data_IF_630763958243
#
_entry.id   IF_630763958243
#
_cell.length_a   1.000
_cell.length_b   1.000
_cell.length_c   1.000
_cell.angle_alpha   90.00
_cell.angle_beta   90.00
_cell.angle_gamma   90.00
#
_symmetry.space_group_name_H-M   'P 1'
#
loop_
_entity.id
_entity.type
_entity.pdbx_description
1 polymer ?
#
# COMPACT_ATOMS: atom_id res chain seq x y z
N UNK A 1 -2.95 6.30 -17.24
CA UNK A 1 -3.34 5.72 -15.90
C UNK A 1 -2.51 4.55 -16.02
N UNK A 2 -1.70 4.61 -14.84
CA UNK A 2 -0.62 3.57 -14.54
C UNK A 2 -0.71 3.05 -13.40
N UNK A 3 -0.19 1.19 -13.20
CA UNK A 3 -0.37 0.71 -12.07
C UNK A 3 0.66 0.92 -11.23
N UNK A 4 0.97 1.02 -9.96
CA UNK A 4 1.59 0.83 -9.21
C UNK A 4 0.95 -0.41 -8.05
N UNK A 5 2.30 -1.67 -7.85
CA UNK A 5 2.40 -1.97 -7.27
C UNK A 5 2.17 -1.28 -5.48
N UNK A 6 1.79 -1.57 -4.72
CA UNK A 6 1.93 -1.35 -2.84
C UNK A 6 2.51 -2.29 -2.24
N UNK A 7 3.62 -1.91 -1.42
CA UNK A 7 4.21 -2.83 -0.40
C UNK A 7 4.12 -2.24 0.96
N UNK A 8 4.08 -2.62 1.78
CA UNK A 8 4.18 -2.63 3.12
C UNK A 8 4.60 -3.20 3.94
N UNK A 9 5.08 -2.47 5.35
CA UNK A 9 6.72 -2.92 6.08
C UNK A 9 5.64 -3.74 6.79
N UNK A 10 5.72 -4.71 7.43
CA UNK A 10 5.05 -5.69 8.40
C UNK A 10 6.14 -6.50 9.12
N UNK A 11 6.25 -6.86 10.25
CA UNK A 11 6.71 -8.17 10.78
C UNK A 11 8.44 -8.07 10.29
N UNK A 12 9.12 -6.51 10.12
CA UNK A 12 10.55 -6.08 9.61
C UNK A 12 10.57 -6.99 8.23
N UNK A 13 9.44 -7.22 7.48
CA UNK A 13 9.11 -7.63 6.05
C UNK A 13 8.39 -6.65 5.35
N UNK A 14 8.93 -6.63 4.16
CA UNK A 14 7.84 -6.09 3.31
C UNK A 14 6.77 -6.65 2.57
N UNK A 15 5.86 -6.91 2.56
CA UNK A 15 4.66 -7.32 2.27
C UNK A 15 3.71 -6.64 0.54
N UNK A 16 4.05 -7.00 -0.01
CA UNK A 16 2.72 -7.06 -1.32
C UNK A 16 1.13 -6.59 -0.69
N UNK A 17 1.19 -5.46 -0.56
CA UNK A 17 -0.20 -5.06 -0.04
C UNK A 17 -1.41 -5.15 -1.24
N UNK A 18 -1.04 -4.79 -2.67
CA UNK A 18 -2.18 -4.84 -3.89
C UNK A 18 -1.94 -3.85 -4.94
N UNK A 19 -2.67 -3.73 -5.88
CA UNK A 19 -1.61 -3.25 -7.29
C UNK A 19 -2.72 -2.14 -7.74
N UNK A 20 -2.55 -0.91 -7.48
CA UNK A 20 -3.54 0.34 -7.77
C UNK A 20 -3.10 0.85 -8.88
N UNK A 21 -4.32 1.49 -9.54
CA UNK A 21 -4.24 1.89 -10.72
C UNK A 21 -4.39 3.58 -10.38
N UNK A 22 -3.27 4.32 -10.78
CA UNK A 22 -3.33 5.79 -10.38
C UNK A 22 -2.44 6.78 -11.01
N UNK A 23 -3.08 8.06 -11.57
CA UNK A 23 -2.00 8.55 -12.17
C UNK A 23 -0.29 8.98 -12.19
N UNK A 24 -0.08 8.23 -10.82
CA UNK A 24 1.15 8.39 -9.76
C UNK A 24 1.19 7.85 -8.85
N UNK A 25 2.20 7.49 -7.83
CA UNK A 25 2.79 6.43 -7.13
C UNK A 25 2.43 7.45 -6.00
N UNK A 26 2.55 8.92 -5.44
CA UNK A 26 1.52 9.32 -4.13
C UNK A 26 0.36 8.86 -4.44
N UNK A 27 -0.45 9.39 -5.55
CA UNK A 27 -2.04 8.64 -5.41
C UNK A 27 -2.15 7.75 -5.08
N UNK A 28 -1.24 6.52 -5.89
CA UNK A 28 -1.29 5.21 -5.62
C UNK A 28 -1.55 4.89 -3.96
N UNK A 29 -0.26 5.41 -2.61
CA UNK A 29 0.14 5.24 -1.66
C UNK A 29 -1.55 6.18 -1.23
N UNK A 30 -1.92 6.83 -1.16
CA UNK A 30 -3.24 7.51 -0.57
C UNK A 30 -4.06 6.63 -0.97
N UNK A 31 -4.19 6.35 -1.98
CA UNK A 31 -5.28 4.97 -2.24
C UNK A 31 -5.70 3.79 -1.59
N UNK A 32 -3.89 3.53 -1.39
CA UNK A 32 -3.70 2.25 -0.22
C UNK A 32 -4.30 2.72 0.95
N UNK A 33 -3.65 3.64 1.61
CA UNK A 33 -4.18 3.90 2.99
C UNK A 33 -5.33 4.18 3.16
N UNK A 34 -5.96 4.89 2.25
CA UNK A 34 -7.77 4.33 2.37
C UNK A 34 -8.19 3.28 2.49
N UNK A 35 -7.59 2.20 2.15
CA UNK A 35 -8.15 0.92 2.67
C UNK A 35 -7.54 0.14 4.12
N UNK A 36 -8.01 1.35 4.91
CA UNK A 36 -7.61 0.80 6.28
C UNK A 36 -8.26 -0.56 6.87
N UNK A 37 -9.56 -0.88 5.70
CA UNK A 37 -10.46 -2.40 6.44
C UNK A 37 -9.10 -3.25 6.07
N UNK A 38 -8.60 -3.44 4.99
CA UNK A 38 -7.49 -4.09 4.33
C UNK A 38 -5.61 -4.27 5.52
N UNK A 39 -6.16 -3.05 5.92
CA UNK A 39 -4.49 -3.16 6.61
C UNK A 39 -4.95 -4.01 7.93
N UNK A 40 -6.20 -3.44 8.59
CA UNK A 40 -6.33 -3.89 9.86
C UNK A 40 -6.74 -5.25 9.73
N UNK A 41 -7.67 -6.07 8.55
CA UNK A 41 -7.74 -7.45 8.62
C UNK A 41 -6.95 -8.47 8.47
N UNK A 42 -6.14 -8.25 7.21
CA UNK A 42 -5.08 -8.81 6.56
C UNK A 42 -3.80 -8.97 7.29
N UNK A 43 -3.57 -7.78 7.83
CA UNK A 43 -2.40 -7.45 8.30
C UNK A 43 -1.99 -7.27 10.01
N UNK A 44 -3.17 -7.50 10.54
CA UNK A 44 -3.41 -7.59 11.99
C UNK A 44 -3.08 -5.87 12.28
N UNK A 45 -3.02 -4.99 11.71
CA UNK A 45 -2.81 -3.46 12.44
C UNK A 45 -3.66 -2.94 13.23
N UNK A 46 -3.36 -2.21 14.40
CA UNK A 46 -3.85 -1.61 15.11
C UNK A 46 -4.28 -0.20 14.06
N UNK A 47 -5.69 0.41 14.71
CA UNK A 47 -6.09 1.58 13.68
C UNK A 47 -4.94 3.00 14.14
N UNK A 48 -4.23 2.53 15.51
CA UNK A 48 -3.14 3.40 15.76
C UNK A 48 -1.73 3.48 15.04
N UNK A 49 -1.76 1.97 14.18
CA UNK A 49 -0.54 2.11 13.69
C UNK A 49 -0.58 2.50 11.96
N UNK A 50 -1.83 2.68 11.78
CA UNK A 50 -2.24 2.73 10.46
C UNK A 50 -1.39 4.32 9.72
N UNK A 51 -1.06 5.36 10.53
CA UNK A 51 -0.99 6.91 10.22
C UNK A 51 0.74 6.42 10.33
N UNK A 52 1.34 5.48 10.77
CA UNK A 52 2.41 5.23 10.97
C UNK A 52 2.91 3.64 9.99
N UNK A 53 1.97 3.39 9.14
CA UNK A 53 2.93 2.53 8.45
C UNK A 53 3.52 2.96 7.34
N UNK A 54 4.95 2.32 7.02
CA UNK A 54 5.73 2.47 6.28
C UNK A 54 5.08 1.92 5.04
N UNK A 55 5.24 2.46 3.87
CA UNK A 55 4.34 1.91 2.74
C UNK A 55 5.42 2.61 1.57
N UNK A 56 5.70 1.09 0.27
CA UNK A 56 6.10 1.94 -0.42
C UNK A 56 5.85 1.36 -2.12
N UNK A 57 6.26 1.67 -3.01
CA UNK A 57 5.30 1.66 -4.60
C UNK A 57 6.64 1.30 -5.50
N UNK A 58 6.21 0.52 -6.32
CA UNK A 58 6.37 0.08 -7.90
C UNK A 58 5.88 0.32 -8.81
N UNK A 59 6.37 1.50 -9.60
CA UNK A 59 5.55 1.37 -11.36
C UNK A 59 5.35 0.18 -11.94
N UNK A 60 4.47 -0.30 -12.11
CA UNK A 60 4.37 -1.61 -12.96
C UNK A 60 4.57 -0.91 -14.47
N UNK A 61 5.17 -1.00 -15.12
CA UNK A 61 5.66 -0.99 -16.33
C UNK A 61 4.66 -2.09 -17.43
N UNK A 62 3.74 -1.65 -18.09
CA UNK A 62 3.39 -2.78 -18.74
C UNK A 62 4.16 -2.91 -19.88
N UNK A 63 5.65 -3.91 -20.25
CA UNK A 63 6.01 -4.50 -21.48
C UNK A 63 5.16 -4.91 -22.19
#
# INVERSE_FOLDING_TARGET
>A
MRQFKIFIEHDDTWKEFGTFKASDGELALELARSSKNELIKNYSFKEEELPFINMEFEELSNT
#
